data_IF_864953074171
#
_entry.id   IF_864953074171
#
_cell.length_a   1.000
_cell.length_b   1.000
_cell.length_c   1.000
_cell.angle_alpha   90.00
_cell.angle_beta   90.00
_cell.angle_gamma   90.00
#
_symmetry.space_group_name_H-M   'P 1'
#
loop_
_entity.id
_entity.type
_entity.pdbx_description
1 polymer ?
#
# COMPACT_ATOMS: atom_id res chain seq x y z
N UNK A 1 -12.61 77.29 2.93
CA UNK A 1 -13.01 76.48 2.52
C UNK A 1 -12.75 74.99 2.97
N UNK A 2 -12.47 74.30 3.30
CA UNK A 2 -11.60 72.55 3.20
C UNK A 2 -13.02 71.85 3.24
N UNK A 3 -12.73 70.89 2.49
CA UNK A 3 -13.66 69.99 1.86
C UNK A 3 -12.76 68.72 2.76
N UNK A 4 -13.43 68.11 3.79
CA UNK A 4 -12.61 66.65 4.60
C UNK A 4 -13.37 65.49 3.19
N UNK A 5 -12.50 64.85 2.92
CA UNK A 5 -12.27 63.52 2.23
C UNK A 5 -13.01 61.76 3.32
N UNK A 6 -14.02 61.60 3.90
CA UNK A 6 -13.86 60.42 4.41
C UNK A 6 -13.78 59.23 3.49
N UNK A 7 -12.91 59.04 4.23
CA UNK A 7 -12.11 57.59 3.62
C UNK A 7 -13.33 56.32 3.89
N UNK A 8 -14.30 55.62 3.87
CA UNK A 8 -14.76 54.33 4.25
C UNK A 8 -13.93 53.56 3.82
N UNK A 9 -13.77 53.28 5.20
CA UNK A 9 -13.06 51.85 5.66
C UNK A 9 -13.95 50.52 5.02
N UNK A 10 -13.65 50.11 4.08
CA UNK A 10 -14.62 48.59 3.64
C UNK A 10 -14.06 47.53 4.71
N UNK A 11 -14.79 47.16 5.33
CA UNK A 11 -14.80 45.88 6.36
C UNK A 11 -14.72 44.77 5.66
N UNK A 12 -13.27 44.15 5.59
CA UNK A 12 -12.82 42.82 5.45
C UNK A 12 -13.62 41.60 6.09
N UNK A 13 -14.68 41.16 5.35
CA UNK A 13 -15.33 40.17 5.69
C UNK A 13 -14.29 38.75 5.48
N UNK A 14 -14.37 38.13 7.03
CA UNK A 14 -13.59 37.09 7.25
C UNK A 14 -13.75 35.94 6.39
N UNK A 15 -12.94 35.32 6.19
CA UNK A 15 -13.58 34.22 4.51
C UNK A 15 -14.53 33.17 5.31
N UNK A 16 -15.77 32.48 4.94
CA UNK A 16 -16.22 31.94 5.58
C UNK A 16 -15.47 30.28 5.19
N UNK A 17 -15.80 29.70 6.83
CA UNK A 17 -14.95 28.42 6.95
C UNK A 17 -15.53 27.63 6.06
N UNK A 18 -14.80 26.70 4.77
CA UNK A 18 -14.78 25.98 3.87
C UNK A 18 -15.95 25.12 4.92
N UNK A 19 -16.76 24.22 4.07
CA UNK A 19 -18.21 23.77 3.89
C UNK A 19 -17.84 22.13 4.22
N UNK A 20 -17.61 21.98 5.33
CA UNK A 20 -17.17 20.40 5.52
C UNK A 20 -16.76 19.13 4.83
N UNK A 21 -15.83 19.00 4.12
CA UNK A 21 -16.01 17.78 2.91
C UNK A 21 -16.73 16.61 3.14
N UNK A 22 -17.36 16.23 2.33
CA UNK A 22 -18.14 15.26 2.12
C UNK A 22 -18.00 14.16 1.78
N UNK A 23 -18.26 13.28 2.98
CA UNK A 23 -17.80 11.80 2.47
C UNK A 23 -18.70 11.42 1.45
N UNK A 24 -18.49 10.79 0.61
CA UNK A 24 -19.56 10.21 -0.94
C UNK A 24 -19.26 9.15 -1.06
N UNK A 25 -20.40 8.59 -1.27
CA UNK A 25 -20.11 6.77 -1.43
C UNK A 25 -19.56 6.99 -3.14
N UNK A 26 -19.43 5.93 -3.18
CA UNK A 26 -18.56 5.44 -4.48
C UNK A 26 -18.55 3.90 -4.70
N UNK A 27 -18.86 3.70 -6.26
CA UNK A 27 -18.96 2.09 -6.95
C UNK A 27 -17.84 2.05 -7.90
N UNK A 28 -17.24 1.23 -7.69
CA UNK A 28 -16.18 0.83 -9.22
C UNK A 28 -17.71 0.38 -10.16
N UNK A 29 -17.21 0.92 -11.59
CA UNK A 29 -17.96 0.62 -12.90
C UNK A 29 -16.64 0.80 -13.94
N UNK A 30 -16.66 -0.94 -14.29
CA UNK A 30 -15.65 -0.97 -15.48
C UNK A 30 -16.16 -0.81 -16.98
N UNK A 31 -16.75 0.28 -17.35
CA UNK A 31 -17.74 0.15 -18.83
C UNK A 31 -16.88 -1.06 -19.62
N UNK A 32 -17.84 -1.86 -20.41
CA UNK A 32 -17.53 -2.89 -21.34
C UNK A 32 -16.42 -2.42 -22.56
N UNK A 33 -17.01 -1.17 -22.98
CA UNK A 33 -15.38 -0.53 -24.10
C UNK A 33 -13.80 -0.12 -23.10
N UNK A 34 -14.06 -0.32 -22.13
CA UNK A 34 -12.71 -0.24 -21.45
C UNK A 34 -12.30 -1.82 -21.59
N UNK A 35 -13.08 -2.77 -20.91
CA UNK A 35 -12.47 -4.24 -20.97
C UNK A 35 -12.68 -4.53 -22.86
N UNK A 36 -13.25 -4.01 -23.10
CA UNK A 36 -12.75 -4.33 -25.19
C UNK A 36 -11.33 -3.85 -25.48
N UNK A 37 -11.30 -2.69 -24.95
CA UNK A 37 -9.88 -1.98 -25.46
C UNK A 37 -8.73 -2.74 -24.70
N UNK A 38 -8.51 -2.95 -23.33
CA UNK A 38 -7.70 -3.48 -23.33
C UNK A 38 -7.52 -5.46 -23.68
N UNK A 39 -8.48 -5.93 -24.04
CA UNK A 39 -8.60 -7.19 -24.68
C UNK A 39 -7.98 -6.95 -26.05
N UNK A 40 -8.21 -6.16 -26.67
CA UNK A 40 -7.73 -5.65 -27.79
C UNK A 40 -6.61 -5.56 -28.04
N UNK A 41 -6.05 -5.11 -26.66
CA UNK A 41 -4.09 -4.23 -27.12
C UNK A 41 -3.80 -6.08 -26.52
N UNK A 42 -3.76 -6.33 -25.89
CA UNK A 42 -3.56 -7.57 -25.48
C UNK A 42 -3.30 -8.88 -26.65
N UNK A 43 -4.31 -8.73 -27.46
CA UNK A 43 -4.14 -9.56 -28.85
C UNK A 43 -3.37 -9.29 -29.48
N UNK A 44 -3.10 -7.70 -29.72
CA UNK A 44 -1.85 -7.51 -30.26
C UNK A 44 -0.65 -6.82 -29.45
N UNK A 45 -0.05 -7.99 -28.59
CA UNK A 45 0.63 -7.42 -27.92
C UNK A 45 2.21 -7.50 -28.92
N UNK A 46 2.90 -6.91 -28.90
CA UNK A 46 4.03 -7.17 -29.66
C UNK A 46 5.29 -8.05 -28.42
N UNK A 47 5.27 -8.91 -28.92
CA UNK A 47 6.46 -9.75 -27.85
C UNK A 47 7.94 -9.25 -28.13
N UNK A 48 8.77 -9.42 -26.93
CA UNK A 48 10.31 -9.10 -27.32
C UNK A 48 11.03 -10.48 -27.42
N UNK A 49 12.14 -10.28 -28.35
CA UNK A 49 12.68 -12.16 -28.22
C UNK A 49 12.83 -12.35 -26.48
N UNK A 50 13.31 -13.70 -26.66
CA UNK A 50 13.17 -14.44 -25.77
C UNK A 50 14.66 -14.24 -24.65
N UNK A 51 14.50 -14.49 -23.27
CA UNK A 51 15.11 -13.97 -22.83
C UNK A 51 17.01 -15.15 -22.99
N UNK A 52 18.04 -14.68 -22.62
CA UNK A 52 19.46 -15.50 -23.46
C UNK A 52 19.89 -16.36 -21.61
N UNK A 53 19.20 -16.24 -20.84
CA UNK A 53 19.52 -16.59 -19.61
C UNK A 53 18.83 -18.28 -19.18
N UNK A 54 18.35 -19.74 -18.51
CA UNK A 54 17.76 -19.91 -18.39
C UNK A 54 16.89 -19.79 -16.82
N UNK A 55 17.25 -18.85 -16.51
CA UNK A 55 16.50 -17.87 -14.86
C UNK A 55 15.85 -16.96 -14.85
N UNK A 56 15.75 -16.14 -13.90
CA UNK A 56 15.32 -15.24 -13.60
C UNK A 56 15.95 -13.70 -13.86
N UNK A 57 17.43 -13.96 -13.85
CA UNK A 57 18.71 -12.81 -13.61
C UNK A 57 17.84 -11.64 -15.01
N UNK A 58 17.51 -11.66 -15.95
CA UNK A 58 16.68 -10.85 -16.61
C UNK A 58 15.61 -10.16 -16.85
N UNK A 59 15.17 -10.58 -15.77
CA UNK A 59 13.36 -10.41 -15.76
C UNK A 59 12.23 -11.32 -15.93
N UNK A 60 11.59 -11.11 -16.24
CA UNK A 60 10.19 -11.92 -16.62
C UNK A 60 10.06 -12.86 -17.83
N UNK A 61 10.49 -13.90 -18.10
CA UNK A 61 10.56 -15.11 -18.28
C UNK A 61 8.90 -14.68 -19.71
N UNK A 62 9.76 -14.75 -21.07
CA UNK A 62 8.43 -14.19 -21.82
C UNK A 62 7.47 -15.48 -22.03
N UNK A 63 7.91 -16.75 -22.22
CA UNK A 63 7.12 -18.06 -21.98
C UNK A 63 5.91 -17.30 -20.50
N UNK A 64 6.23 -16.85 -19.33
CA UNK A 64 5.06 -17.26 -18.15
C UNK A 64 4.57 -15.24 -19.03
N UNK A 65 5.29 -14.18 -19.15
CA UNK A 65 4.34 -13.41 -19.58
C UNK A 65 3.38 -13.87 -20.25
N UNK A 66 3.12 -14.13 -21.59
CA UNK A 66 2.60 -14.92 -22.60
C UNK A 66 1.51 -16.15 -21.77
N UNK A 67 1.62 -16.68 -20.97
CA UNK A 67 0.54 -16.87 -20.01
C UNK A 67 0.18 -16.50 -19.30
N UNK A 68 0.24 -15.78 -18.77
CA UNK A 68 -0.34 -14.90 -17.60
C UNK A 68 -1.25 -13.64 -18.71
N UNK A 69 -0.75 -12.98 -20.20
CA UNK A 69 -1.37 -12.55 -20.79
C UNK A 69 -2.40 -12.74 -21.11
N UNK A 70 -2.67 -14.60 -22.10
CA UNK A 70 -3.62 -15.05 -22.39
C UNK A 70 -4.38 -15.58 -21.43
N UNK A 71 -4.23 -15.60 -20.35
CA UNK A 71 -5.10 -15.86 -19.35
C UNK A 71 -5.96 -14.14 -18.96
N UNK A 72 -5.10 -13.16 -19.11
CA UNK A 72 -5.73 -12.08 -18.72
C UNK A 72 -6.92 -11.75 -20.28
N UNK A 73 -6.24 -12.08 -21.15
CA UNK A 73 -7.14 -11.94 -22.29
C UNK A 73 -8.45 -12.41 -22.90
N UNK A 74 -8.52 -14.04 -22.28
CA UNK A 74 -9.35 -14.89 -22.80
C UNK A 74 -10.23 -15.42 -21.90
N UNK A 75 -9.78 -15.36 -20.06
CA UNK A 75 -9.87 -16.46 -19.22
C UNK A 75 -10.35 -15.84 -17.91
N UNK A 76 -9.82 -14.14 -17.82
CA UNK A 76 -10.04 -13.32 -16.38
C UNK A 76 -11.52 -12.57 -16.66
N UNK A 77 -12.10 -12.86 -15.57
CA UNK A 77 -13.81 -12.47 -15.48
C UNK A 77 -13.50 -10.82 -14.64
N UNK A 78 -13.60 -10.32 -15.64
CA UNK A 78 -13.80 -8.57 -15.46
C UNK A 78 -14.69 -8.42 -14.18
N UNK A 79 -15.99 -9.35 -14.17
CA UNK A 79 -17.42 -8.55 -13.59
C UNK A 79 -16.87 -9.57 -11.95
N UNK A 80 -16.23 -10.43 -11.93
CA UNK A 80 -15.75 -11.02 -10.60
C UNK A 80 -15.35 -10.10 -10.00
N UNK A 81 -14.23 -9.20 -10.48
CA UNK A 81 -13.47 -8.75 -9.82
C UNK A 81 -13.80 -7.36 -9.15
N UNK A 82 -15.16 -6.89 -10.58
CA UNK A 82 -16.02 -5.44 -10.70
C UNK A 82 -16.54 -5.84 -8.72
N UNK A 83 -17.23 -7.04 -8.77
CA UNK A 83 -18.41 -7.38 -7.99
C UNK A 83 -17.52 -7.62 -6.49
N UNK A 84 -16.37 -8.20 -7.04
CA UNK A 84 -15.68 -8.57 -6.14
C UNK A 84 -15.22 -7.11 -5.18
N UNK A 85 -14.81 -5.95 -5.86
CA UNK A 85 -14.39 -4.65 -5.43
C UNK A 85 -15.45 -4.36 -4.31
N UNK A 86 -17.00 -4.12 -5.10
CA UNK A 86 -18.25 -3.42 -4.45
C UNK A 86 -19.05 -3.90 -3.47
N UNK A 87 -18.39 -5.54 -3.48
CA UNK A 87 -18.87 -5.84 -2.40
C UNK A 87 -18.79 -5.18 -1.07
N UNK A 88 -17.55 -4.49 -0.58
CA UNK A 88 -17.55 -3.39 0.60
C UNK A 88 -18.20 -2.01 0.33
N UNK A 89 -18.61 -1.60 1.09
CA UNK A 89 -18.69 -0.17 1.11
C UNK A 89 -17.37 1.03 0.51
N UNK A 90 -17.55 2.07 -0.33
CA UNK A 90 -16.49 2.40 -0.89
C UNK A 90 -16.82 4.01 -0.83
N UNK A 91 -15.74 4.43 -0.34
CA UNK A 91 -16.09 5.95 -0.64
C UNK A 91 -15.16 6.66 -1.30
N UNK A 92 -15.44 8.34 -1.52
CA UNK A 92 -14.12 9.29 -1.49
C UNK A 92 -15.10 10.47 -0.85
N UNK A 93 -13.39 10.92 -0.71
CA UNK A 93 -13.26 12.06 0.28
C UNK A 93 -12.49 13.51 -0.18
N UNK A 94 -12.69 14.46 -0.23
CA UNK A 94 -11.39 15.37 -0.66
C UNK A 94 -10.28 15.77 0.66
N UNK A 95 -9.59 15.24 0.65
CA UNK A 95 -8.35 16.15 1.21
C UNK A 95 -7.24 17.12 0.76
N UNK A 96 -6.90 17.80 0.95
CA UNK A 96 -5.59 18.66 0.63
C UNK A 96 -5.67 18.73 -0.96
N UNK A 97 -7.08 19.50 -1.14
CA UNK A 97 -7.56 19.66 -3.05
C UNK A 97 -7.44 17.90 -3.23
N UNK A 98 -7.49 16.75 -3.01
CA UNK A 98 -7.30 15.53 -3.70
C UNK A 98 -8.94 14.66 -3.48
N UNK A 99 -9.12 13.98 -4.37
CA UNK A 99 -9.97 13.27 -3.60
C UNK A 99 -9.46 11.75 -3.52
N UNK A 100 -9.41 11.46 -1.78
CA UNK A 100 -9.06 10.18 -1.76
C UNK A 100 -10.58 9.06 -1.43
N UNK A 101 -10.27 8.11 -2.44
CA UNK A 101 -10.89 6.90 -2.20
C UNK A 101 -10.56 5.93 -0.90
N UNK A 102 -11.33 5.23 -0.63
CA UNK A 102 -11.22 4.49 0.43
C UNK A 102 -12.33 3.58 0.44
N UNK A 103 -12.14 2.40 1.07
CA UNK A 103 -13.24 1.01 1.78
C UNK A 103 -13.21 1.71 3.19
N UNK A 104 -15.11 1.47 3.38
CA UNK A 104 -14.67 1.67 4.91
C UNK A 104 -16.02 0.73 5.15
N UNK A 105 -15.46 0.08 6.40
CA UNK A 105 -16.18 -1.29 6.68
C UNK A 105 -16.31 -1.42 8.27
N UNK A 106 -17.87 -1.46 8.63
CA UNK A 106 -17.60 -0.99 10.30
C UNK A 106 -17.79 -2.39 10.85
N UNK A 107 -17.09 -2.78 11.60
CA UNK A 107 -17.94 -4.02 12.45
C UNK A 107 -19.51 -3.60 13.40
N UNK A 108 -20.02 -4.96 13.39
CA UNK A 108 -21.03 -5.08 14.15
C UNK A 108 -20.75 -4.93 15.85
N UNK A 109 -19.91 -5.69 16.02
CA UNK A 109 -19.38 -4.75 17.39
C UNK A 109 -18.83 -4.10 17.91
N UNK A 110 -20.31 -2.78 18.69
CA UNK A 110 -19.64 -1.63 19.11
C UNK A 110 -18.31 -1.44 19.67
N UNK A 111 -17.89 -1.95 20.21
CA UNK A 111 -16.45 -2.09 20.45
C UNK A 111 -15.48 -2.32 19.74
N UNK A 112 -15.46 -2.40 18.50
CA UNK A 112 -14.95 -2.61 17.49
C UNK A 112 -13.65 -1.67 17.26
N UNK A 113 -12.34 -1.48 17.26
CA UNK A 113 -11.13 -0.57 17.28
C UNK A 113 -10.83 -0.51 15.92
N UNK A 114 -10.94 1.17 15.43
CA UNK A 114 -10.63 1.58 14.63
C UNK A 114 -9.65 0.77 13.87
N UNK A 115 -8.81 0.91 12.68
CA UNK A 115 -7.67 0.37 11.89
C UNK A 115 -7.69 0.77 10.92
N UNK A 116 -6.77 1.49 10.58
CA UNK A 116 -6.68 1.95 9.25
C UNK A 116 -5.38 0.98 8.33
N UNK A 117 -5.80 0.76 7.12
CA UNK A 117 -4.72 -0.35 6.33
C UNK A 117 -4.23 0.16 5.38
N UNK A 118 -2.88 0.72 4.96
CA UNK A 118 -2.00 0.92 4.23
C UNK A 118 -1.42 0.91 3.28
N UNK A 119 -1.85 0.37 1.85
CA UNK A 119 -0.75 -0.75 0.82
C UNK A 119 0.67 0.38 0.46
N UNK A 120 1.08 -0.51 -0.43
CA UNK A 120 2.55 0.22 -0.80
C UNK A 120 2.49 -0.44 -2.54
N UNK A 121 3.78 -0.50 -3.29
CA UNK A 121 3.85 -0.57 -4.90
C UNK A 121 4.04 -1.99 -5.23
N UNK A 122 4.16 -2.87 -5.53
CA UNK A 122 2.75 -2.77 -6.55
C UNK A 122 1.49 -2.96 -6.08
N UNK A 123 1.41 -2.89 -4.64
CA UNK A 123 0.28 -3.03 -4.23
C UNK A 123 -1.11 -1.82 -4.41
N UNK A 124 -2.17 -2.43 -3.56
CA UNK A 124 -3.35 -1.68 -3.60
C UNK A 124 -4.32 -2.01 -2.50
N UNK A 125 -5.49 -1.71 -2.45
CA UNK A 125 -6.47 -2.14 -1.45
C UNK A 125 -7.01 -3.52 -2.05
N UNK A 126 -6.37 -3.74 -3.28
CA UNK A 126 -6.87 -5.22 -3.45
C UNK A 126 -6.09 -6.39 -2.64
N UNK A 127 -5.52 -6.09 -2.10
CA UNK A 127 -4.16 -6.74 -0.88
C UNK A 127 -4.97 -7.15 0.42
N UNK A 128 -6.17 -5.95 0.58
CA UNK A 128 -6.75 -6.20 1.91
C UNK A 128 -7.78 -7.08 2.24
N UNK A 129 -8.22 -6.72 0.70
CA UNK A 129 -10.06 -7.66 0.47
C UNK A 129 -9.88 -9.27 1.00
N UNK A 130 -9.24 -9.92 1.44
CA UNK A 130 -9.19 -11.33 2.10
C UNK A 130 -9.60 -11.14 3.64
N UNK A 131 -8.58 -9.82 4.09
CA UNK A 131 -8.27 -9.53 5.83
C UNK A 131 -9.64 -8.76 6.07
N UNK A 132 -10.36 -7.97 5.28
CA UNK A 132 -11.64 -7.17 5.82
C UNK A 132 -12.96 -7.74 6.64
N UNK A 133 -13.00 -9.13 5.99
CA UNK A 133 -14.52 -9.85 6.30
C UNK A 133 -13.58 -10.48 7.89
N UNK A 134 -12.82 -11.30 8.25
CA UNK A 134 -11.77 -11.71 9.49
C UNK A 134 -11.81 -10.45 10.47
N UNK A 135 -11.09 -9.47 9.90
CA UNK A 135 -10.90 -8.66 10.66
C UNK A 135 -12.46 -7.50 11.48
N UNK A 136 -13.27 -7.63 10.86
CA UNK A 136 -14.82 -7.07 10.96
C UNK A 136 -15.53 -7.83 11.78
N UNK A 137 -15.51 -8.97 11.41
CA UNK A 137 -16.50 -10.20 11.44
C UNK A 137 -16.02 -11.20 12.52
N UNK A 138 -14.73 -11.32 13.38
CA UNK A 138 -14.04 -12.38 13.90
C UNK A 138 -14.92 -13.41 14.21
N UNK A 139 -15.67 -13.49 14.87
CA UNK A 139 -16.80 -14.74 14.97
C UNK A 139 -17.11 -15.69 14.13
N UNK A 140 -17.49 -14.61 12.95
CA UNK A 140 -17.74 -16.03 11.51
C UNK A 140 -16.42 -16.48 10.79
N UNK A 141 -15.55 -16.07 11.54
CA UNK A 141 -14.36 -16.78 10.99
C UNK A 141 -13.23 -17.65 12.28
N UNK A 142 -13.70 -17.86 13.26
CA UNK A 142 -13.24 -18.51 14.35
C UNK A 142 -12.66 -17.44 15.48
N UNK A 143 -12.68 -16.46 15.50
CA UNK A 143 -11.90 -15.38 16.29
C UNK A 143 -12.95 -15.21 17.35
N UNK A 144 -12.51 -14.01 18.35
CA UNK A 144 -13.45 -13.33 19.14
C UNK A 144 -13.90 -12.00 18.90
N UNK A 145 -15.15 -11.88 19.03
CA UNK A 145 -15.87 -10.58 18.97
C UNK A 145 -14.86 -9.69 19.55
N UNK A 146 -14.17 -9.43 21.07
CA UNK A 146 -13.46 -8.54 21.44
C UNK A 146 -12.28 -8.38 20.30
N UNK A 147 -11.89 -8.91 19.34
CA UNK A 147 -10.48 -8.53 18.54
C UNK A 147 -11.16 -7.93 17.47
N UNK A 148 -12.04 -7.30 17.32
CA UNK A 148 -12.97 -6.88 15.79
C UNK A 148 -12.50 -5.32 15.65
N UNK A 149 -12.55 -5.16 14.78
CA UNK A 149 -11.99 -3.54 14.10
C UNK A 149 -13.05 -3.13 13.28
N UNK A 150 -13.26 -2.04 13.09
CA UNK A 150 -13.88 -1.26 12.01
C UNK A 150 -12.61 -0.88 10.96
N UNK A 151 -12.77 -1.32 9.48
CA UNK A 151 -11.08 -1.26 8.53
C UNK A 151 -11.60 -0.02 7.55
N UNK A 152 -10.30 0.69 8.05
CA UNK A 152 -10.46 1.59 6.78
C UNK A 152 -9.34 1.46 5.67
N UNK A 153 -9.25 1.40 4.48
CA UNK A 153 -8.68 1.06 3.25
C UNK A 153 -8.49 2.04 2.55
N UNK A 154 -8.06 3.16 2.65
CA UNK A 154 -7.48 4.44 1.27
C UNK A 154 -6.74 3.63 0.19
N UNK A 155 -6.98 3.98 -0.70
CA UNK A 155 -5.91 4.38 -1.81
C UNK A 155 -4.78 5.51 -1.79
N UNK A 156 -3.72 4.76 -1.89
CA UNK A 156 -2.76 6.12 -1.94
C UNK A 156 -2.95 7.01 -2.87
N UNK A 157 -2.84 8.49 -2.75
CA UNK A 157 -2.79 9.37 -3.48
C UNK A 157 -1.84 9.25 -5.04
N UNK A 158 -2.60 8.94 -6.20
CA UNK A 158 -2.45 8.62 -7.80
C UNK A 158 -2.34 7.09 -7.78
N UNK A 159 -2.64 6.13 -7.11
CA UNK A 159 -3.17 5.20 -6.85
C UNK A 159 -4.59 4.64 -7.08
N UNK A 160 -5.16 3.62 -7.79
CA UNK A 160 -6.43 3.05 -7.72
C UNK A 160 -7.60 4.28 -8.39
N UNK A 161 -8.46 4.44 -7.66
CA UNK A 161 -9.32 5.39 -7.90
C UNK A 161 -9.25 6.65 -6.74
N UNK A 162 -8.19 6.64 -5.84
CA UNK A 162 -7.14 8.11 -5.59
C UNK A 162 -7.40 8.80 -6.65
N UNK A 163 -7.64 10.12 -6.58
CA UNK A 163 -7.09 11.12 -7.47
C UNK A 163 -5.77 11.32 -7.86
N UNK A 164 -5.06 11.69 -8.70
CA UNK A 164 -3.51 11.78 -8.79
C UNK A 164 -3.42 12.99 -8.94
N UNK A 165 -2.03 13.47 -8.17
CA UNK A 165 -1.89 14.56 -7.61
C UNK A 165 -1.32 14.99 -9.17
N UNK A 166 -1.30 16.53 -9.25
CA UNK A 166 -1.10 17.29 -10.42
C UNK A 166 0.30 18.54 -10.07
N UNK A 167 0.52 18.37 -8.53
CA UNK A 167 1.85 19.28 -7.92
C UNK A 167 2.74 18.36 -7.36
N UNK A 168 4.06 18.56 -7.21
CA UNK A 168 4.66 18.02 -6.19
C UNK A 168 4.26 18.17 -4.71
N UNK A 169 4.85 17.69 -3.89
CA UNK A 169 4.72 17.04 -2.61
C UNK A 169 4.03 16.61 -1.82
N UNK A 170 3.01 15.36 -2.50
CA UNK A 170 2.70 14.41 -1.92
C UNK A 170 3.77 13.03 -1.18
N UNK A 171 4.62 13.91 -0.22
CA UNK A 171 5.41 12.83 0.37
C UNK A 171 4.45 11.90 1.53
N UNK A 172 5.28 10.83 2.02
CA UNK A 172 4.79 10.03 2.86
C UNK A 172 4.59 10.58 4.24
N UNK A 173 4.98 11.86 4.95
CA UNK A 173 4.56 12.48 5.88
C UNK A 173 3.47 13.29 5.90
N UNK A 174 2.85 13.92 4.21
CA UNK A 174 1.62 14.50 3.75
C UNK A 174 0.55 13.77 3.80
N UNK A 175 1.17 12.23 3.36
CA UNK A 175 -0.12 11.07 3.41
C UNK A 175 0.13 10.71 4.85
N UNK A 176 0.44 10.92 5.52
CA UNK A 176 0.42 10.28 6.57
C UNK A 176 -0.61 11.46 7.51
N UNK A 177 -0.15 12.79 7.28
CA UNK A 177 -1.06 13.53 7.42
C UNK A 177 -2.74 13.94 7.27
N UNK A 178 -3.02 13.12 5.85
CA UNK A 178 -3.98 12.99 4.76
C UNK A 178 -4.67 12.26 5.82
N UNK A 179 -4.11 10.86 6.50
CA UNK A 179 -4.88 9.80 7.30
C UNK A 179 -5.50 10.17 8.61
N UNK A 180 -4.47 11.18 8.99
CA UNK A 180 -5.18 11.71 10.37
C UNK A 180 -6.34 12.02 9.98
N UNK A 181 -6.61 13.22 9.30
CA UNK A 181 -7.92 14.23 8.61
C UNK A 181 -8.64 13.13 8.10
N UNK A 182 -8.32 11.63 7.56
CA UNK A 182 -9.65 10.85 7.36
C UNK A 182 -10.16 10.54 7.86
N UNK A 183 -9.28 9.87 9.16
CA UNK A 183 -9.75 9.17 10.31
C UNK A 183 -10.89 10.30 11.26
N UNK A 184 -10.01 11.53 11.61
CA UNK A 184 -10.71 12.40 11.98
C UNK A 184 -12.51 13.05 11.83
N UNK A 185 -12.53 12.51 10.13
CA UNK A 185 -13.62 12.99 9.14
C UNK A 185 -14.69 11.51 9.57
N UNK A 186 -14.28 10.60 9.50
CA UNK A 186 -15.05 9.56 9.92
C UNK A 186 -15.38 9.37 11.16
N UNK A 187 -15.10 9.89 12.19
CA UNK A 187 -15.45 10.21 13.87
C UNK A 187 -14.82 9.64 14.94
N UNK A 188 -13.38 9.16 14.14
CA UNK A 188 -12.60 8.06 15.40
C UNK A 188 -11.67 9.31 15.79
N UNK A 189 -12.15 9.02 17.11
CA UNK A 189 -11.04 9.56 18.15
C UNK A 189 -9.56 8.79 18.47
N UNK A 190 -9.76 7.43 18.47
CA UNK A 190 -9.10 6.16 19.29
C UNK A 190 -9.15 5.28 18.35
N UNK A 191 -7.60 4.87 17.56
CA UNK A 191 -7.24 4.32 16.17
C UNK A 191 -6.13 3.68 16.58
N UNK A 192 -5.89 2.43 15.09
CA UNK A 192 -4.60 2.26 14.76
C UNK A 192 -4.63 1.88 14.05
N UNK A 193 -2.99 1.99 13.35
CA UNK A 193 -2.85 1.96 11.78
C UNK A 193 -1.72 0.78 11.68
N UNK A 194 -1.84 -0.20 10.51
CA UNK A 194 -0.77 -0.74 10.12
C UNK A 194 -0.88 -0.89 8.15
N UNK A 195 0.97 -1.43 7.95
CA UNK A 195 1.10 -1.05 6.69
C UNK A 195 2.08 -2.28 6.33
N UNK A 196 2.35 -2.51 5.00
CA UNK A 196 3.53 -2.95 4.11
C UNK A 196 4.16 -1.96 3.46
N UNK A 197 5.21 -2.55 3.27
CA UNK A 197 6.14 -1.43 2.07
C UNK A 197 5.44 -0.09 1.95
N UNK A 198 5.62 0.93 1.23
CA UNK A 198 5.15 1.99 1.37
C UNK A 198 4.34 2.46 2.21
N UNK A 199 3.16 1.70 2.14
CA UNK A 199 2.16 1.51 3.51
C UNK A 199 3.21 1.59 4.81
N UNK A 200 4.03 0.61 5.16
CA UNK A 200 4.80 0.56 6.42
C UNK A 200 5.69 2.23 6.68
N UNK A 201 5.88 2.88 5.80
CA UNK A 201 6.66 3.99 5.48
C UNK A 201 5.46 5.04 6.09
N UNK A 202 4.53 5.09 5.45
CA UNK A 202 3.04 6.02 5.65
C UNK A 202 2.94 6.06 7.31
N UNK A 203 3.17 4.34 7.89
CA UNK A 203 2.22 3.71 9.11
C UNK A 203 3.19 4.35 9.90
N UNK A 204 4.61 4.36 9.72
CA UNK A 204 5.88 4.74 10.40
C UNK A 204 6.14 6.31 10.70
N UNK A 205 5.63 7.01 9.68
CA UNK A 205 5.40 8.38 9.72
C UNK A 205 4.64 9.27 10.86
N UNK A 206 2.96 8.56 10.51
CA UNK A 206 2.25 8.54 11.72
C UNK A 206 3.04 8.31 13.06
N UNK A 207 3.68 6.90 13.26
CA UNK A 207 4.23 6.68 14.97
C UNK A 207 4.71 7.76 15.03
N UNK A 208 5.68 8.06 14.43
CA UNK A 208 6.65 9.85 14.21
C UNK A 208 5.86 10.79 14.64
N UNK A 209 4.67 10.96 14.13
CA UNK A 209 3.98 12.33 14.43
C UNK A 209 3.28 12.13 15.56
N UNK A 210 3.13 10.97 15.91
CA UNK A 210 2.47 10.58 16.78
C UNK A 210 0.89 11.20 17.39
N UNK A 211 0.17 11.44 16.48
CA UNK A 211 -1.35 12.28 16.24
C UNK A 211 -2.28 12.06 17.38
N UNK A 212 -2.97 13.07 17.76
CA UNK A 212 -4.22 12.79 18.57
C UNK A 212 -4.78 11.63 18.28
N UNK A 213 -5.29 10.53 19.22
CA UNK A 213 -5.94 9.58 19.11
C UNK A 213 -5.15 8.06 18.51
N UNK A 214 -4.05 8.38 17.62
CA UNK A 214 -3.24 7.12 17.13
C UNK A 214 -2.77 6.35 18.99
N UNK A 215 -3.26 4.79 19.03
CA UNK A 215 -3.21 4.10 20.25
C UNK A 215 -1.55 3.40 19.55
N UNK A 216 -1.38 3.11 18.39
CA UNK A 216 0.08 2.40 18.23
C UNK A 216 -0.07 1.93 16.69
N UNK A 217 0.83 1.40 16.33
CA UNK A 217 0.57 0.79 15.37
C UNK A 217 1.00 -0.81 14.79
N UNK A 218 0.82 -1.47 13.47
CA UNK A 218 1.24 -2.88 13.52
C UNK A 218 2.14 -2.18 11.66
N UNK A 219 3.29 -3.16 11.78
CA UNK A 219 4.00 -3.39 10.44
C UNK A 219 4.32 -5.04 10.06
N UNK A 220 4.06 -4.80 8.88
CA UNK A 220 4.82 -6.29 8.66
C UNK A 220 6.16 -6.12 7.21
N UNK A 221 6.43 -4.80 7.29
CA UNK A 221 8.06 -4.39 7.04
C UNK A 221 8.07 -3.18 7.36
N UNK A 222 9.62 -3.54 7.81
CA UNK A 222 10.57 -2.94 8.80
C UNK A 222 11.18 -1.91 8.33
N UNK A 223 11.47 -0.56 8.51
CA UNK A 223 12.43 0.77 7.99
C UNK A 223 13.48 0.54 9.53
N UNK A 224 14.33 0.02 9.94
CA UNK A 224 14.62 -0.07 11.24
C UNK A 224 16.16 -0.17 10.54
N UNK A 225 16.92 0.09 9.54
CA UNK A 225 18.26 -0.03 9.73
C UNK A 225 18.76 1.31 10.49
N UNK A 226 19.98 0.89 11.23
CA UNK A 226 21.35 1.37 11.84
C UNK A 226 21.66 2.73 10.79
N UNK A 227 21.73 3.74 11.48
CA UNK A 227 22.48 4.86 10.86
C UNK A 227 23.78 4.86 10.47
N UNK A 228 24.52 3.87 11.19
CA UNK A 228 25.70 3.29 10.75
C UNK A 228 25.75 2.00 10.64
N UNK A 229 26.07 1.18 10.06
CA UNK A 229 26.41 -0.63 10.08
C UNK A 229 27.45 -0.32 11.35
N UNK A 230 27.31 -1.68 12.02
CA UNK A 230 28.47 -1.99 12.72
C UNK A 230 29.46 -2.95 12.37
N UNK A 231 30.85 -2.12 12.54
CA UNK A 231 31.96 -2.72 11.70
C UNK A 231 31.61 -4.86 12.27
N UNK A 232 31.26 -4.95 13.55
CA UNK A 232 31.23 -6.43 13.47
C UNK A 232 29.56 -7.03 13.88
N UNK A 233 29.39 -7.09 12.91
CA UNK A 233 27.95 -7.93 12.49
C UNK A 233 27.28 -9.89 13.11
N UNK A 234 26.63 -9.84 14.52
CA UNK A 234 25.95 -11.28 14.12
C UNK A 234 25.70 -11.60 12.97
N UNK A 235 25.23 -13.11 12.93
CA UNK A 235 24.88 -13.41 11.68
C UNK A 235 23.72 -13.26 11.08
N UNK A 236 22.73 -12.68 11.77
CA UNK A 236 21.36 -12.33 11.31
C UNK A 236 21.53 -10.96 10.90
N UNK A 237 22.52 -9.57 11.63
CA UNK A 237 22.67 -8.71 11.12
C UNK A 237 23.70 -8.53 9.84
N UNK A 238 24.20 -9.71 9.10
CA UNK A 238 25.15 -9.94 8.25
C UNK A 238 23.78 -10.18 7.12
N UNK A 239 23.13 -10.82 7.51
CA UNK A 239 22.42 -11.41 6.24
C UNK A 239 20.94 -10.37 6.12
N UNK A 240 21.13 -9.19 7.40
CA UNK A 240 20.45 -8.54 6.86
C UNK A 240 21.13 -7.55 5.93
N UNK A 241 22.34 -7.45 6.02
CA UNK A 241 23.16 -5.98 4.90
C UNK A 241 23.16 -6.28 3.82
N UNK A 242 23.13 -8.37 3.55
CA UNK A 242 23.10 -8.90 2.41
C UNK A 242 21.91 -8.85 1.91
N UNK A 243 21.02 -9.10 2.52
CA UNK A 243 19.71 -8.72 1.34
C UNK A 243 19.27 -7.16 1.31
N UNK A 244 19.74 -6.52 2.08
CA UNK A 244 19.93 -4.81 1.74
C UNK A 244 20.67 -4.76 0.54
N UNK A 245 21.71 -5.53 0.22
CA UNK A 245 22.39 -4.82 -0.81
C UNK A 245 21.49 -5.70 -2.26
N UNK A 246 20.91 -6.46 -1.88
CA UNK A 246 20.36 -7.50 -3.11
C UNK A 246 18.94 -6.55 -3.39
N UNK A 247 18.09 -5.98 -2.27
CA UNK A 247 16.85 -4.94 -2.38
C UNK A 247 17.02 -3.85 -3.41
N UNK A 248 18.42 -3.15 -2.83
CA UNK A 248 18.97 -2.34 -3.73
C UNK A 248 20.11 -2.31 -4.74
N UNK A 249 20.04 -3.20 -4.83
CA UNK A 249 21.13 -3.86 -6.23
C UNK A 249 20.07 -4.34 -7.32
N UNK A 250 19.90 -6.12 -7.69
CA UNK A 250 19.54 -6.77 -8.40
C UNK A 250 17.77 -6.50 -8.40
N UNK A 251 17.39 -6.55 -7.25
CA UNK A 251 15.92 -5.86 -7.15
C UNK A 251 15.57 -4.32 -6.93
N UNK A 252 16.41 -3.71 -7.21
CA UNK A 252 16.45 -2.58 -7.06
C UNK A 252 15.81 -1.39 -8.49
N UNK A 253 15.87 -2.18 -9.41
CA UNK A 253 15.72 -1.62 -10.66
C UNK A 253 14.31 -0.95 -10.94
N UNK A 254 13.48 -1.28 -10.68
CA UNK A 254 12.41 -0.32 -10.40
C UNK A 254 11.85 0.83 -9.79
N UNK A 255 12.39 0.78 -8.32
CA UNK A 255 12.79 1.42 -7.13
C UNK A 255 13.43 2.68 -7.87
N UNK A 256 14.96 2.27 -8.54
CA UNK A 256 15.63 3.35 -9.24
C UNK A 256 15.47 4.29 -10.09
N UNK A 257 14.32 3.37 -11.25
CA UNK A 257 13.29 3.81 -12.10
C UNK A 257 12.57 4.68 -11.67
N UNK A 258 11.81 4.37 -11.01
CA UNK A 258 10.58 5.02 -10.64
C UNK A 258 10.97 5.96 -9.49
N UNK A 259 12.07 6.51 -9.04
CA UNK A 259 12.91 7.44 -8.12
C UNK A 259 13.28 8.32 -8.73
N UNK A 260 13.86 8.09 -10.30
CA UNK A 260 14.48 9.43 -11.05
C UNK A 260 13.38 9.50 -12.23
N UNK A 261 13.26 8.78 -12.70
CA UNK A 261 11.98 8.95 -14.28
C UNK A 261 10.60 8.15 -14.44
N UNK A 262 10.18 8.79 -13.34
CA UNK A 262 8.67 7.59 -13.43
C UNK A 262 7.88 8.04 -14.27
N UNK A 263 7.68 9.12 -14.86
CA UNK A 263 6.70 9.49 -16.69
C UNK A 263 7.70 9.00 -17.56
N UNK A 264 8.60 8.82 -17.64
CA UNK A 264 9.82 8.12 -19.17
C UNK A 264 9.22 6.16 -18.59
N UNK A 265 9.07 5.51 -17.81
CA UNK A 265 8.75 4.42 -18.05
C UNK A 265 6.93 4.26 -17.68
N UNK A 266 6.41 5.33 -17.28
CA UNK A 266 4.81 5.67 -17.48
C UNK A 266 4.61 5.38 -19.17
N UNK A 267 4.78 5.97 -19.98
CA UNK A 267 4.66 5.89 -21.40
C UNK A 267 4.48 4.29 -21.93
N UNK A 268 5.29 3.56 -21.34
CA UNK A 268 5.32 2.37 -21.57
C UNK A 268 4.27 1.30 -21.00
N UNK A 269 4.07 1.85 -19.69
CA UNK A 269 3.31 0.21 -18.89
C UNK A 269 1.90 1.67 -19.14
N UNK A 270 1.54 2.51 -19.65
CA UNK A 270 0.37 3.57 -19.64
C UNK A 270 -0.07 2.83 -21.24
N UNK A 271 0.32 2.48 -21.78
CA UNK A 271 0.23 1.94 -23.36
C UNK A 271 0.18 0.48 -23.92
N UNK A 272 1.02 -0.17 -23.02
CA UNK A 272 0.96 -1.49 -22.91
C UNK A 272 0.76 -2.55 -21.74
N UNK A 273 -0.67 -3.01 -21.64
CA UNK A 273 -1.25 -3.85 -20.87
C UNK A 273 -0.02 -5.13 -20.45
N UNK A 274 0.05 -5.44 -21.56
CA UNK A 274 1.61 -6.69 -21.47
C UNK A 274 2.45 -5.87 -20.84
N UNK A 275 3.01 -4.86 -21.12
CA UNK A 275 4.27 -4.65 -20.45
C UNK A 275 4.06 -3.94 -18.86
N UNK A 276 2.52 -3.73 -18.63
CA UNK A 276 2.26 -2.91 -17.18
C UNK A 276 2.51 -4.54 -16.16
N UNK A 277 1.58 -5.58 -17.17
CA UNK A 277 1.70 -6.69 -16.51
C UNK A 277 2.99 -7.74 -15.80
N UNK A 278 3.65 -7.12 -17.15
CA UNK A 278 4.98 -8.24 -16.95
C UNK A 278 6.08 -6.85 -15.44
N UNK A 279 6.07 -5.81 -15.55
CA UNK A 279 6.52 -5.02 -14.83
C UNK A 279 6.07 -5.41 -13.01
N UNK A 280 4.58 -5.67 -13.18
CA UNK A 280 3.94 -6.14 -11.93
C UNK A 280 4.18 -7.47 -11.89
N UNK A 281 4.03 -8.23 -12.40
CA UNK A 281 4.40 -9.63 -11.93
C UNK A 281 5.64 -9.94 -12.11
N UNK A 282 6.79 -9.37 -12.37
CA UNK A 282 8.24 -9.19 -11.55
C UNK A 282 8.26 -9.02 -10.85
N UNK A 283 7.60 -8.48 -9.56
CA UNK A 283 7.88 -7.99 -8.34
C UNK A 283 7.05 -9.59 -7.49
N UNK A 284 5.33 -9.90 -7.99
CA UNK A 284 4.82 -11.12 -7.49
C UNK A 284 5.82 -12.65 -7.30
N UNK A 285 6.91 -12.78 -8.62
CA UNK A 285 7.77 -13.25 -8.79
C UNK A 285 9.17 -13.31 -7.95
N UNK A 286 9.44 -12.37 -7.55
CA UNK A 286 10.89 -11.51 -7.19
C UNK A 286 11.14 -11.68 -5.53
N UNK A 287 9.64 -11.35 -5.10
CA UNK A 287 8.96 -11.25 -3.34
C UNK A 287 8.06 -12.18 -2.92
N UNK A 288 7.47 -12.78 -3.39
CA UNK A 288 6.67 -13.97 -2.32
C UNK A 288 7.33 -14.63 -2.12
N UNK A 289 6.77 -15.45 -1.23
CA UNK A 289 7.34 -16.93 -0.47
C UNK A 289 6.94 -17.92 -1.49
N UNK A 290 7.68 -18.22 -2.97
CA UNK A 290 7.37 -19.26 -3.89
C UNK A 290 8.51 -20.17 -4.24
N UNK A 291 8.59 -21.05 -5.14
CA UNK A 291 9.62 -21.84 -5.37
C UNK A 291 10.09 -21.49 -7.19
N UNK A 292 10.33 -21.08 -7.79
CA UNK A 292 10.64 -20.19 -8.50
C UNK A 292 9.27 -19.82 -9.95
N UNK A 293 8.04 -19.88 -8.95
CA UNK A 293 7.30 -19.40 -10.00
C UNK A 293 5.94 -18.68 -8.92
N UNK A 294 5.24 -17.23 -9.49
CA UNK A 294 4.33 -16.77 -8.24
C UNK A 294 3.32 -17.42 -8.05
N UNK A 295 2.73 -18.21 -9.20
CA UNK A 295 1.82 -19.27 -8.75
C UNK A 295 1.59 -19.91 -7.86
N UNK A 296 2.93 -20.17 -7.48
CA UNK A 296 3.01 -20.99 -6.48
C UNK A 296 2.75 -20.31 -4.98
N UNK A 297 2.54 -18.86 -4.80
CA UNK A 297 2.38 -18.28 -3.95
C UNK A 297 1.06 -17.47 -4.07
N UNK A 298 0.67 -17.39 -4.94
CA UNK A 298 -0.32 -16.69 -5.55
C UNK A 298 -1.28 -17.25 -6.29
N UNK A 299 -2.69 -16.17 -6.89
CA UNK A 299 -3.21 -17.26 -7.46
C UNK A 299 -3.24 -16.21 -9.17
N UNK A 300 -3.50 -16.96 -10.19
CA UNK A 300 -3.02 -15.87 -11.10
C UNK A 300 -4.46 -14.85 -11.26
N UNK A 301 -5.43 -14.83 -10.45
CA UNK A 301 -6.71 -14.11 -10.34
C UNK A 301 -6.33 -13.01 -9.34
N UNK A 302 -5.75 -13.30 -8.49
CA UNK A 302 -5.33 -12.21 -7.58
C UNK A 302 -4.14 -11.69 -8.14
N UNK A 303 -2.88 -11.86 -8.88
CA UNK A 303 -2.32 -11.13 -9.55
C UNK A 303 -2.84 -10.19 -10.37
N UNK A 304 -3.71 -10.84 -11.20
CA UNK A 304 -4.29 -10.04 -12.27
C UNK A 304 -5.30 -8.72 -11.33
N UNK A 305 -6.12 -9.05 -10.04
CA UNK A 305 -6.96 -7.98 -9.70
C UNK A 305 -5.83 -6.91 -9.61
N UNK A 306 -4.84 -7.37 -8.50
CA UNK A 306 -3.68 -6.29 -8.73
C UNK A 306 -3.39 -5.17 -10.20
N UNK A 307 -3.17 -6.03 -11.04
CA UNK A 307 -2.58 -5.48 -12.34
C UNK A 307 -3.91 -5.00 -13.09
N UNK A 308 -4.74 -5.44 -13.08
CA UNK A 308 -6.33 -4.93 -13.81
C UNK A 308 -6.65 -3.46 -13.47
N UNK A 309 -6.47 -3.46 -11.91
CA UNK A 309 -6.64 -2.46 -10.79
C UNK A 309 -5.51 -1.00 -11.84
N UNK A 310 -4.52 -1.40 -11.91
CA UNK A 310 -3.54 0.05 -12.15
C UNK A 310 -3.79 -0.20 -13.71
N UNK A 311 -4.46 -0.78 -14.21
CA UNK A 311 -4.33 -0.92 -15.38
C UNK A 311 -5.72 -0.14 -15.57
N UNK A 312 -6.80 -0.30 -15.59
CA UNK A 312 -8.31 0.33 -15.69
C UNK A 312 -8.36 1.90 -15.18
N UNK A 313 -7.11 2.26 -14.30
CA UNK A 313 -7.31 3.34 -13.32
C UNK A 313 -6.09 4.40 -14.36
N UNK A 314 -5.10 3.61 -15.21
CA UNK A 314 -3.95 3.90 -15.38
C UNK A 314 -2.48 5.01 -14.51
N UNK A 315 -3.05 4.19 -13.46
CA UNK A 315 -2.21 4.39 -12.22
C UNK A 315 -0.84 4.12 -12.33
N UNK A 316 0.11 3.51 -13.53
CA UNK A 316 1.51 3.44 -13.41
C UNK A 316 1.97 4.17 -13.41
N UNK A 317 2.13 5.45 -14.33
CA UNK A 317 2.71 6.63 -14.03
C UNK A 317 2.85 7.49 -12.40
N UNK A 318 1.36 7.22 -12.13
CA UNK A 318 1.37 8.57 -10.69
C UNK A 318 1.39 7.82 -9.73
N UNK A 319 1.22 6.14 -9.65
CA UNK A 319 1.70 5.59 -8.67
C UNK A 319 3.14 5.50 -8.41
N UNK A 320 3.75 5.42 -9.60
CA UNK A 320 5.82 5.21 -9.55
C UNK A 320 6.26 6.82 -8.67
N UNK A 321 5.26 8.29 -8.80
CA UNK A 321 5.49 8.84 -8.29
C UNK A 321 6.08 9.16 -6.78
N UNK A 322 5.25 7.68 -6.13
CA UNK A 322 5.35 8.17 -4.49
C UNK A 322 7.07 7.96 -3.93
N UNK A 323 8.32 7.26 -5.58
CA UNK A 323 9.43 6.79 -5.08
C UNK A 323 10.11 8.16 -5.26
N UNK A 324 9.73 9.06 -6.12
CA UNK A 324 10.55 10.26 -6.72
C UNK A 324 10.03 11.91 -5.63
N UNK A 325 9.11 11.52 -5.03
CA UNK A 325 8.65 12.29 -3.97
C UNK A 325 9.12 11.78 -2.84
N UNK A 326 9.91 10.44 -2.02
CA UNK A 326 10.58 10.28 -1.09
C UNK A 326 12.16 9.66 -1.74
N UNK A 327 12.41 9.88 -2.78
CA UNK A 327 13.68 10.00 -3.01
C UNK A 327 14.90 9.82 -1.75
N UNK A 328 14.71 10.93 -0.78
CA UNK A 328 15.87 10.81 -0.04
C UNK A 328 15.29 10.57 1.42
N UNK A 329 14.10 9.84 1.18
CA UNK A 329 13.64 8.81 2.46
C UNK A 329 14.99 7.34 2.31
N UNK A 330 15.25 7.44 3.93
CA UNK A 330 16.52 6.41 4.12
C UNK A 330 15.83 5.10 4.81
N UNK A 331 16.29 3.70 4.57
CA UNK A 331 15.63 2.78 5.05
C UNK A 331 16.29 2.67 7.20
N UNK A 332 17.03 3.76 7.37
CA UNK A 332 17.05 4.44 9.03
C UNK A 332 15.85 4.67 8.91
N UNK A 333 14.96 4.20 9.71
CA UNK A 333 14.01 4.56 10.20
C UNK A 333 14.02 5.50 11.47
N UNK A 334 13.00 6.71 11.68
CA UNK A 334 12.72 7.24 12.93
C UNK A 334 12.93 6.47 14.17
N UNK A 335 13.27 6.79 15.53
CA UNK A 335 12.87 6.65 16.42
C UNK A 335 11.93 6.64 16.91
N UNK A 336 10.80 5.79 17.33
CA UNK A 336 9.73 5.67 18.12
C UNK A 336 9.09 4.94 19.08
N UNK A 337 8.36 6.00 19.94
CA UNK A 337 7.90 5.80 21.40
C UNK A 337 6.92 5.38 21.66
N UNK A 338 5.94 5.51 21.03
CA UNK A 338 4.71 4.71 20.93
C UNK A 338 4.35 3.76 20.61
N UNK A 339 3.23 2.26 21.09
CA UNK A 339 3.45 1.22 20.85
C UNK A 339 3.66 0.64 19.68
N UNK A 340 4.40 -0.44 18.89
CA UNK A 340 5.26 -0.35 17.80
C UNK A 340 4.79 -2.21 17.61
N UNK A 341 4.05 -2.61 16.95
CA UNK A 341 3.87 -4.34 17.07
C UNK A 341 4.39 -4.40 15.46
N UNK A 342 5.52 -5.66 15.61
CA UNK A 342 6.02 -6.00 14.29
C UNK A 342 5.85 -7.52 13.96
N UNK A 343 5.74 -7.67 12.64
CA UNK A 343 5.68 -8.95 12.26
C UNK A 343 6.65 -9.19 11.06
N UNK A 344 7.42 -10.17 10.90
CA UNK A 344 8.48 -10.56 10.28
C UNK A 344 8.17 -11.51 9.34
N UNK A 345 7.86 -11.96 8.09
CA UNK A 345 8.04 -12.83 7.43
C UNK A 345 9.12 -12.92 6.53
N UNK A 346 8.95 -14.56 6.38
CA UNK A 346 10.60 -15.12 6.20
C UNK A 346 11.42 -15.15 4.95
N UNK A 347 9.99 -14.24 3.77
CA UNK A 347 10.65 -14.28 2.44
C UNK A 347 11.03 -12.43 2.18
N UNK A 348 10.55 -11.55 2.82
CA UNK A 348 10.46 -10.37 2.84
C UNK A 348 11.73 -9.64 3.34
N UNK A 349 11.93 -8.91 2.02
CA UNK A 349 13.69 -8.20 1.78
C UNK A 349 13.42 -6.90 1.98
N UNK A 350 14.37 -6.05 2.38
CA UNK A 350 15.39 -6.67 3.63
C UNK A 350 14.18 -6.93 4.50
N UNK A 351 15.39 -8.15 5.30
CA UNK A 351 15.30 -8.77 6.47
C UNK A 351 15.80 -8.48 7.60
N UNK A 352 15.22 -7.76 8.86
CA UNK A 352 15.70 -7.03 9.59
C UNK A 352 15.82 -7.92 10.63
N UNK A 353 16.55 -8.26 11.88
CA UNK A 353 16.99 -8.99 12.83
C UNK A 353 16.09 -7.96 14.03
N UNK A 354 15.95 -8.80 14.96
CA UNK A 354 15.11 -8.33 15.85
C UNK A 354 15.66 -6.73 17.12
N UNK A 355 17.23 -7.68 17.30
CA UNK A 355 17.56 -6.35 17.70
C UNK A 355 17.77 -4.82 16.95
N UNK A 356 18.27 -4.55 15.54
CA UNK A 356 17.79 -3.45 15.29
C UNK A 356 15.93 -3.02 15.61
N UNK A 357 15.25 -3.61 15.21
CA UNK A 357 13.85 -3.09 15.53
C UNK A 357 13.71 -2.91 16.63
N UNK A 358 13.95 -3.52 18.10
CA UNK A 358 14.03 -2.93 19.08
C UNK A 358 14.53 -1.78 19.35
N UNK A 359 16.02 -1.72 19.10
CA UNK A 359 16.69 -0.35 18.87
C UNK A 359 16.11 0.67 18.08
N UNK A 360 15.63 0.66 17.69
CA UNK A 360 14.63 1.59 16.92
C UNK A 360 13.20 1.90 17.33
N UNK A 361 12.16 0.85 18.03
CA UNK A 361 11.16 0.95 18.12
C UNK A 361 10.97 0.35 19.77
N UNK A 362 11.44 1.72 20.56
CA UNK A 362 11.49 1.42 22.23
C UNK A 362 10.28 1.01 22.81
N UNK A 363 9.30 0.99 22.32
CA UNK A 363 7.61 0.47 22.92
C UNK A 363 7.68 -0.47 21.80
N UNK A 364 8.27 -1.13 22.04
CA UNK A 364 7.86 -2.39 21.11
C UNK A 364 7.15 -3.51 22.03
N UNK A 365 5.92 -3.46 21.60
CA UNK A 365 5.05 -4.24 22.21
C UNK A 365 4.58 -5.54 22.14
N UNK A 366 4.55 -6.19 20.32
CA UNK A 366 4.73 -7.48 19.84
C UNK A 366 5.72 -7.01 19.03
N UNK A 367 6.32 -8.54 18.68
CA UNK A 367 7.55 -9.16 17.72
C UNK A 367 6.77 -10.71 17.37
N UNK A 368 6.30 -10.70 16.24
CA UNK A 368 6.06 -12.22 15.37
C UNK A 368 7.08 -12.53 14.52
N UNK A 369 6.56 -13.65 14.40
CA UNK A 369 7.48 -14.28 13.25
C UNK A 369 6.77 -15.45 12.64
N UNK A 370 6.54 -15.17 11.06
CA UNK A 370 5.72 -15.87 10.32
C UNK A 370 6.93 -17.34 10.24
N UNK A 371 5.97 -18.32 10.00
CA UNK A 371 6.66 -19.58 9.05
C UNK A 371 6.38 -19.61 8.16
N UNK A 372 5.54 -19.09 6.86
CA UNK A 372 5.63 -18.53 5.69
C UNK A 372 4.89 -17.11 5.43
N UNK A 373 5.41 -16.75 3.91
CA UNK A 373 5.23 -15.63 3.48
C UNK A 373 5.98 -14.72 3.01
N UNK A 374 5.73 -14.26 2.01
CA UNK A 374 6.84 -12.82 1.76
C UNK A 374 6.46 -11.29 2.33
N UNK A 375 7.03 -10.55 1.18
CA UNK A 375 6.35 -9.53 0.62
C UNK A 375 5.10 -8.98 0.66
N UNK A 376 4.19 -9.74 -0.12
CA UNK A 376 2.90 -9.09 -0.11
C UNK A 376 1.90 -10.16 1.00
N UNK A 377 2.05 -10.55 2.37
CA UNK A 377 1.79 -11.21 2.91
C UNK A 377 0.45 -11.01 3.10
N UNK A 378 -0.62 -9.80 3.00
CA UNK A 378 -2.12 -9.64 3.00
C UNK A 378 -2.54 -11.07 1.56
N UNK A 379 -1.93 -10.95 0.85
CA UNK A 379 -2.29 -11.85 -0.52
C UNK A 379 -2.14 -13.17 -0.35
N UNK A 380 -0.62 -13.42 0.58
CA UNK A 380 0.35 -14.52 0.19
C UNK A 380 -0.73 -15.35 1.59
N UNK A 381 -0.44 -14.74 2.88
CA UNK A 381 -1.07 -15.69 4.11
C UNK A 381 -2.30 -14.80 5.07
N UNK A 382 -3.26 -14.55 4.48
CA UNK A 382 -3.69 -13.44 5.05
C UNK A 382 -4.21 -13.76 6.14
N UNK A 383 -4.61 -14.70 6.61
CA UNK A 383 -4.88 -15.57 8.16
C UNK A 383 -3.72 -15.49 8.93
N UNK A 384 -2.51 -15.66 8.70
CA UNK A 384 -1.50 -15.40 9.21
C UNK A 384 -1.38 -13.75 9.84
N UNK A 385 -1.76 -12.96 9.01
CA UNK A 385 -1.55 -11.61 9.12
C UNK A 385 -2.47 -11.39 9.86
N UNK A 386 -3.56 -11.74 9.73
CA UNK A 386 -4.95 -11.43 10.54
C UNK A 386 -4.87 -11.47 11.86
N UNK A 387 -4.47 -12.76 12.35
CA UNK A 387 -4.01 -13.45 13.13
C UNK A 387 -2.83 -12.36 14.32
N UNK A 388 -2.00 -12.46 13.52
CA UNK A 388 -0.72 -11.24 13.99
C UNK A 388 -1.01 -9.75 14.46
N UNK A 389 -1.99 -9.14 13.37
CA UNK A 389 -2.50 -7.77 13.70
C UNK A 389 -3.27 -8.10 14.84
N UNK A 390 -4.02 -9.01 15.29
CA UNK A 390 -4.97 -9.05 15.92
C UNK A 390 -3.92 -8.91 17.55
N UNK A 391 -3.39 -10.09 17.91
CA UNK A 391 -2.13 -10.00 18.45
C UNK A 391 -1.79 -8.90 19.06
N UNK A 392 -0.93 -8.33 18.37
CA UNK A 392 0.05 -7.02 18.14
C UNK A 392 -0.53 -5.84 18.79
N UNK A 393 -2.33 -6.12 18.38
CA UNK A 393 -2.83 -4.56 18.48
C UNK A 393 -4.01 -4.94 20.19
N UNK A 394 -3.79 -5.64 20.54
CA UNK A 394 -4.63 -5.97 21.63
C UNK A 394 -4.73 -5.45 22.61
N UNK A 395 -3.32 -5.60 23.16
CA UNK A 395 -2.91 -4.36 24.27
C UNK A 395 -3.38 -3.08 24.23
N UNK A 396 -3.47 -2.80 22.77
CA UNK A 396 -4.08 -0.84 23.04
C UNK A 396 -5.75 -0.98 22.98
N UNK A 397 -6.62 -1.89 23.61
CA UNK A 397 -7.85 -2.39 23.02
C UNK A 397 -8.39 -1.27 24.95
N UNK A 398 -7.61 -1.53 25.73
CA UNK A 398 -8.13 -1.26 27.23
C UNK A 398 -7.77 0.39 27.40
#
# INVERSE_FOLDING_TARGET
MLRSSGEEKKAMTAPTPPAPALVRPFTVSISDSKIDDVKQRLARTRWPDPETVGDWSQGVRVENARSLVDYWERGYDWRRFESGLNRFPQFLTEIDGLDIHFIHVRSKNSNAMPLILTHGWPGSIVEFLKLIGPLTDPVSFGGDAADSFDVVVPSLPGFGFSQKPTETGWTVSRIASAWVELMKRLGYTRWAAHGGDWGAVVTTALGAMQPEGLLGIHLNTQYAFPAQIPDTLSPEQRYAVETLALYTGDLGGANHLQGTKPETVGFALADSPAGQAAWIYEKFQSKTDNHGLAEDALSIDDMLDAISLYWITNSAASSGRIYWENKSATLAGPKLTLPVAVTVFPRDIPRLPRSWIEDTYSNLIHYGEADKGGHFAALEQPEILVSEIRTGLRTLRS
#
